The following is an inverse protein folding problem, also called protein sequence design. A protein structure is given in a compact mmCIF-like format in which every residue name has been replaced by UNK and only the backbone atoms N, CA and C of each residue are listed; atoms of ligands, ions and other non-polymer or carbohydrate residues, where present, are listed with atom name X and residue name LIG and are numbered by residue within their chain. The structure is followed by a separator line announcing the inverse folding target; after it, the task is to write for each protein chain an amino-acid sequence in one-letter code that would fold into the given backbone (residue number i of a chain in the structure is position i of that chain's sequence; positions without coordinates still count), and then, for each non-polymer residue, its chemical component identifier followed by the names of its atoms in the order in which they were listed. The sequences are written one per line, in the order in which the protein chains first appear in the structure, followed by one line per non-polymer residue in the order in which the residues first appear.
data_IF_898265421208
#
_entry.id   IF_898265421208
#
_cell.length_a   1.000
_cell.length_b   1.000
_cell.length_c   1.000
_cell.angle_alpha   90.00
_cell.angle_beta   90.00
_cell.angle_gamma   90.00
#
_symmetry.space_group_name_H-M   'P 1'
#
loop_
_entity.id
_entity.type
_entity.pdbx_description
1 polymer ?
#
# COMPACT_ATOMS: atom_id res chain seq x y z
N UNK A 1 -8.22 -6.77 -21.61
CA UNK A 1 -8.31 -6.49 -20.08
C UNK A 1 -8.40 -4.89 -20.54
N UNK A 2 -9.24 -4.22 -20.02
CA UNK A 2 -9.35 -2.78 -20.09
C UNK A 2 -8.73 -2.16 -19.39
N UNK A 3 -8.63 -0.85 -19.89
CA UNK A 3 -7.61 0.12 -18.75
C UNK A 3 -7.86 0.16 -17.86
N UNK A 4 -9.41 0.26 -17.01
CA UNK A 4 -9.80 0.46 -15.80
C UNK A 4 -9.53 -1.09 -15.34
N UNK A 5 -9.37 -2.07 -15.38
CA UNK A 5 -8.82 -3.23 -15.31
C UNK A 5 -7.42 -3.49 -15.02
N UNK A 6 -6.81 -3.11 -15.82
CA UNK A 6 -4.99 -2.74 -15.62
C UNK A 6 -5.15 -1.88 -14.84
N UNK A 7 -5.43 -0.73 -14.19
CA UNK A 7 -5.04 -0.05 -13.26
C UNK A 7 -5.50 -0.34 -11.86
N UNK A 8 -6.94 -1.35 -11.60
CA UNK A 8 -7.15 -1.94 -10.50
C UNK A 8 -6.00 -2.82 -10.42
N UNK A 9 -5.44 -3.66 -11.21
CA UNK A 9 -4.82 -5.15 -10.84
C UNK A 9 -3.84 -4.33 -10.28
N UNK A 10 -3.23 -3.24 -11.15
CA UNK A 10 -1.59 -2.60 -10.95
C UNK A 10 -1.50 -1.64 -9.39
N UNK A 11 -3.12 -1.36 -8.78
CA UNK A 11 -3.01 -0.62 -8.15
C UNK A 11 -2.61 -1.47 -6.58
N UNK A 12 -3.88 -2.96 -7.06
CA UNK A 12 -3.64 -3.88 -5.79
C UNK A 12 -2.33 -4.14 -5.79
N UNK A 13 -1.41 -4.44 -6.88
CA UNK A 13 0.13 -4.84 -6.60
C UNK A 13 0.69 -4.12 -5.67
N UNK A 14 0.67 -2.94 -6.24
CA UNK A 14 1.59 -1.91 -5.43
C UNK A 14 0.94 -2.10 -3.99
N UNK A 15 0.02 -1.80 -3.51
CA UNK A 15 -0.93 -2.03 -2.37
C UNK A 15 -0.01 -2.72 -1.50
N UNK A 16 -0.19 -4.58 -2.30
CA UNK A 16 0.11 -5.93 -1.51
C UNK A 16 1.30 -5.60 -1.61
N UNK A 17 2.39 -5.19 -2.06
CA UNK A 17 3.40 -5.20 -2.24
C UNK A 17 3.97 -3.81 -0.85
N UNK A 18 3.58 -3.06 -0.78
CA UNK A 18 3.60 -2.08 0.41
C UNK A 18 3.68 -3.18 1.72
N UNK A 19 2.41 -3.72 1.68
CA UNK A 19 2.16 -4.13 3.08
C UNK A 19 2.88 -5.60 3.48
N UNK A 20 3.20 -6.05 2.04
CA UNK A 20 4.78 -7.14 2.60
C UNK A 20 5.96 -6.92 3.28
N UNK A 21 6.37 -5.71 2.06
CA UNK A 21 7.63 -4.80 2.63
C UNK A 21 7.50 -4.18 4.52
N UNK A 22 6.30 -3.60 4.72
CA UNK A 22 6.37 -3.00 5.77
C UNK A 22 6.29 -4.13 7.07
N UNK A 23 5.60 -5.25 6.53
CA UNK A 23 5.95 -6.74 7.47
C UNK A 23 6.98 -6.92 7.89
N UNK A 24 8.33 -7.07 6.53
CA UNK A 24 9.05 -7.58 6.68
C UNK A 24 10.32 -7.02 7.77
N UNK A 25 9.70 -5.35 7.19
CA UNK A 25 10.46 -4.55 7.73
C UNK A 25 10.71 -4.55 9.39
N UNK A 26 8.89 -4.56 9.94
CA UNK A 26 8.69 -4.58 11.30
C UNK A 26 9.44 -5.61 12.35
N UNK A 27 9.75 -5.43 13.09
CA UNK A 27 10.94 -6.48 13.68
C UNK A 27 9.89 -6.75 14.71
N UNK A 28 8.59 -6.39 15.10
CA UNK A 28 7.80 -6.88 16.36
C UNK A 28 6.45 -6.18 16.01
N UNK A 29 6.05 -7.31 15.70
CA UNK A 29 4.25 -7.06 15.05
C UNK A 29 3.69 -5.95 16.78
N UNK A 30 3.81 -6.13 17.52
CA UNK A 30 3.62 -5.18 18.65
C UNK A 30 3.50 -3.56 18.36
N UNK A 31 5.19 -3.68 17.99
CA UNK A 31 5.56 -2.52 17.77
C UNK A 31 4.31 -1.30 17.06
N UNK A 32 4.29 -0.02 17.77
CA UNK A 32 3.40 0.96 16.43
C UNK A 32 4.65 1.70 15.44
N UNK A 33 5.89 1.40 15.17
CA UNK A 33 6.46 2.11 14.57
C UNK A 33 6.08 1.44 13.15
N UNK A 34 5.90 2.41 11.97
CA UNK A 34 6.00 1.65 10.67
C UNK A 34 6.86 2.34 10.20
N UNK A 35 7.56 1.60 9.49
CA UNK A 35 8.74 1.77 8.13
C UNK A 35 8.30 2.37 7.54
N UNK A 36 9.28 3.52 6.61
CA UNK A 36 9.31 4.09 5.14
C UNK A 36 9.63 2.94 4.10
N UNK A 37 8.49 2.68 3.49
CA UNK A 37 9.26 2.01 2.18
C UNK A 37 9.88 2.98 1.38
N UNK A 38 10.62 2.98 0.78
CA UNK A 38 11.49 3.70 -0.41
C UNK A 38 10.97 3.29 -1.83
N UNK A 39 10.93 4.72 -2.72
CA UNK A 39 10.55 4.70 -4.25
C UNK A 39 11.23 2.93 -4.82
N UNK A 40 12.34 3.51 -4.61
CA UNK A 40 12.66 2.23 -5.19
C UNK A 40 12.56 0.70 -4.69
N UNK A 41 12.38 0.46 -3.22
CA UNK A 41 12.23 -1.16 -2.76
C UNK A 41 10.71 -1.35 -3.49
N UNK A 42 9.87 -0.41 -3.08
CA UNK A 42 8.54 -0.36 -4.08
C UNK A 42 8.42 -0.25 -5.10
N UNK A 43 9.40 0.05 -6.28
CA UNK A 43 9.62 -0.09 -7.64
C UNK A 43 8.67 0.96 -8.08
N UNK A 44 8.12 1.72 -7.96
CA UNK A 44 7.11 2.94 -8.42
C UNK A 44 8.06 4.75 -8.03
N UNK A 45 7.35 5.25 -8.93
CA UNK A 45 7.35 6.74 -8.65
C UNK A 45 6.27 7.75 -8.02
N UNK A 46 7.14 8.29 -7.24
CA UNK A 46 6.34 9.60 -6.40
C UNK A 46 5.14 9.40 -7.09
N UNK A 47 4.91 9.99 -8.68
CA UNK A 47 3.86 10.52 -9.55
C UNK A 47 3.24 10.02 -9.90
N UNK A 48 3.29 8.24 -9.85
CA UNK A 48 2.56 7.49 -10.12
C UNK A 48 1.12 7.23 -9.78
N UNK A 49 0.30 7.10 -10.92
CA UNK A 49 -1.34 7.40 -10.47
C UNK A 49 -1.82 6.28 -8.96
N UNK A 50 -1.68 5.52 -9.12
CA UNK A 50 -1.83 4.13 -8.53
C UNK A 50 -1.52 4.90 -7.01
N UNK A 51 -0.16 5.08 -6.89
CA UNK A 51 0.37 5.13 -5.66
C UNK A 51 -0.80 6.73 -5.25
N UNK A 52 -0.95 7.80 -6.11
CA UNK A 52 -1.64 8.41 -5.77
C UNK A 52 -3.59 8.21 -5.37
N UNK A 53 -4.19 7.36 -5.76
CA UNK A 53 -5.16 6.72 -5.87
C UNK A 53 -4.95 6.25 -4.20
N UNK A 54 -3.95 5.39 -4.49
CA UNK A 54 -3.84 4.61 -2.49
C UNK A 54 -3.79 5.95 -1.34
N UNK A 55 -3.28 6.97 -2.20
CA UNK A 55 -2.92 7.83 -0.54
C UNK A 55 -4.55 8.39 -0.79
N UNK A 56 -4.89 8.69 -1.66
CA UNK A 56 -6.52 9.62 -1.22
C UNK A 56 -7.42 8.44 -0.99
N UNK A 57 -7.49 7.40 -0.92
CA UNK A 57 -7.83 5.76 -0.56
C UNK A 57 -7.71 5.97 1.21
N UNK A 58 -6.49 6.70 1.60
CA UNK A 58 -6.23 6.43 2.98
C UNK A 58 -5.35 5.13 3.48
N UNK A 59 -4.78 4.70 2.39
CA UNK A 59 -4.00 3.38 2.83
C UNK A 59 -2.49 3.47 2.73
N UNK A 60 -2.06 4.82 2.44
CA UNK A 60 -0.33 5.44 2.41
C UNK A 60 -0.17 6.54 2.58
N UNK A 61 0.76 7.04 2.92
CA UNK A 61 0.86 8.72 3.14
C UNK A 61 2.48 8.14 2.20
N UNK A 62 2.52 9.64 2.23
CA UNK A 62 4.09 10.02 1.67
C UNK A 62 5.07 10.91 3.23
N UNK A 63 6.28 9.86 3.07
CA UNK A 63 7.11 9.70 3.83
C UNK A 63 8.60 10.32 3.41
N UNK A 64 9.40 11.37 3.48
CA UNK A 64 10.17 11.20 3.48
C UNK A 64 10.63 11.14 1.74
N UNK A 65 11.72 9.93 1.52
CA UNK A 65 12.16 9.08 0.20
C UNK A 65 11.35 8.11 0.13
N UNK A 66 10.03 8.10 0.31
CA UNK A 66 9.03 6.97 0.38
C UNK A 66 7.69 7.14 0.31
N UNK A 67 6.94 6.20 0.73
CA UNK A 67 5.20 5.85 1.56
C UNK A 67 5.70 5.23 2.97
N UNK A 68 4.85 5.27 3.54
CA UNK A 68 4.08 4.74 4.97
C UNK A 68 3.09 4.12 4.45
N UNK A 69 2.96 3.15 5.32
CA UNK A 69 1.32 2.27 5.28
C UNK A 69 0.63 3.06 6.19
N UNK A 70 -0.36 3.13 6.35
CA UNK A 70 -1.03 3.80 7.42
C UNK A 70 -1.30 3.01 8.11
N UNK A 71 -1.78 3.06 9.57
CA UNK A 71 -1.55 2.09 10.98
C UNK A 71 -2.27 1.25 10.80
N UNK A 72 -3.04 1.75 10.76
CA UNK A 72 -4.89 0.53 10.58
C UNK A 72 -4.43 -0.42 9.67
N UNK A 73 -3.95 -0.22 8.55
CA UNK A 73 -3.62 -1.79 7.62
C UNK A 73 -2.71 -2.38 8.29
N UNK A 74 -1.33 -1.85 8.99
CA UNK A 74 -0.40 -2.65 9.49
C UNK A 74 -0.78 -3.49 10.20
N UNK A 75 -1.72 -3.91 10.93
CA UNK A 75 -1.99 -4.76 11.70
C UNK A 75 -2.95 -5.82 10.69
N UNK A 76 -3.87 -5.16 10.01
CA UNK A 76 -4.68 -6.56 9.09
C UNK A 76 -3.50 -7.90 9.10
N UNK A 77 -4.46 -8.51 8.73
CA UNK A 77 -3.62 -9.76 8.21
C UNK A 77 -4.29 -9.70 6.78
N UNK A 78 -3.04 -10.24 6.06
CA UNK A 78 -3.38 -10.24 4.73
C UNK A 78 -4.36 -10.70 3.36
N UNK A 79 -5.65 -11.32 4.03
CA UNK A 79 -6.91 -11.34 3.97
C UNK A 79 -7.70 -10.18 3.90
N UNK A 80 -7.83 -9.35 4.79
CA UNK A 80 -8.29 -8.49 5.59
C UNK A 80 -7.94 -7.21 4.66
N UNK A 81 -6.82 -6.69 4.36
CA UNK A 81 -5.91 -6.31 3.96
C UNK A 81 -6.45 -6.24 2.07
N UNK A 82 -6.50 -7.15 1.36
CA UNK A 82 -6.68 -7.57 0.31
C UNK A 82 -8.77 -7.39 0.33
N UNK A 83 -9.13 -7.55 1.00
CA UNK A 83 -10.61 -7.81 1.08
C UNK A 83 -10.83 -6.23 1.43
N UNK A 84 -10.34 -5.27 1.57
CA UNK A 84 -10.71 -3.79 1.57
C UNK A 84 -10.30 -2.99 0.84
N UNK A 85 -8.81 -3.22 -0.08
CA UNK A 85 -8.87 -2.81 -1.45
C UNK A 85 -9.80 -3.39 -2.09
N UNK A 86 -10.39 -4.40 -2.21
CA UNK A 86 -11.10 -4.86 -3.39
C UNK A 86 -12.52 -3.93 -2.98
N UNK A 87 -12.65 -4.42 -1.87
CA UNK A 87 -14.53 -3.19 -1.70
C UNK A 87 -14.03 -1.93 -1.91
N UNK A 88 -13.04 -1.17 -1.33
CA UNK A 88 -13.04 0.11 -1.79
C UNK A 88 -13.31 0.69 -3.31
N UNK A 89 -12.57 -0.18 -4.30
CA UNK A 89 -12.20 -0.09 -5.39
C UNK A 89 -13.65 -0.41 -6.35
N UNK A 90 -14.60 -1.14 -5.50
CA UNK A 90 -16.07 -1.24 -6.29
C UNK A 90 -16.75 -0.13 -5.58
N UNK A 91 -16.53 0.49 -4.88
CA UNK A 91 -17.53 1.47 -4.62
C UNK A 91 -17.01 2.58 -5.47
#
# INVERSE_FOLDING_TARGET
MTQEQKHDHRLKNIALRLFVLTRKKRSDITSRYIPTISWHELNVQFQDIAVMDLRQMGVLRLSGDGVMLEQRFADMSTNEFQEYIKERRQQ
#
